data_IF_646479398432
#
_entry.id   IF_646479398432
#
_cell.length_a   1.000
_cell.length_b   1.000
_cell.length_c   1.000
_cell.angle_alpha   90.00
_cell.angle_beta   90.00
_cell.angle_gamma   90.00
#
_symmetry.space_group_name_H-M   'P 1'
#
loop_
_entity.id
_entity.type
_entity.pdbx_description
1 polymer ?
#
# COMPACT_ATOMS: atom_id res chain seq x y z
N UNK A 1 -15.74 10.46 -19.37
CA UNK A 1 -14.95 11.03 -17.96
C UNK A 1 -13.75 12.10 -17.99
N UNK A 2 -14.35 12.68 -16.88
CA UNK A 2 -13.14 14.06 -16.53
C UNK A 2 -11.74 13.34 -16.38
N UNK A 3 -11.10 13.94 -17.31
CA UNK A 3 -9.63 14.34 -17.53
C UNK A 3 -9.13 14.97 -16.36
N UNK A 4 -8.63 13.90 -15.20
CA UNK A 4 -7.96 14.69 -14.50
C UNK A 4 -6.46 15.16 -14.97
N UNK A 5 -6.53 16.95 -14.76
CA UNK A 5 -5.57 17.78 -15.56
C UNK A 5 -4.13 17.36 -14.84
N UNK A 6 -3.64 15.81 -15.17
CA UNK A 6 -1.96 15.72 -14.95
C UNK A 6 -1.39 16.67 -15.57
N UNK A 7 -0.07 16.76 -15.16
CA UNK A 7 0.58 17.62 -15.80
C UNK A 7 1.29 16.70 -17.26
N UNK A 8 2.00 17.14 -18.13
CA UNK A 8 2.75 16.58 -19.24
C UNK A 8 3.58 14.86 -18.80
N UNK A 9 4.35 15.08 -17.81
CA UNK A 9 4.89 14.48 -17.72
C UNK A 9 4.08 13.62 -16.44
N UNK A 10 3.66 13.83 -15.86
CA UNK A 10 2.74 12.82 -14.88
C UNK A 10 1.66 11.76 -16.19
N UNK A 11 1.37 12.20 -17.34
CA UNK A 11 0.20 12.14 -18.65
C UNK A 11 1.46 10.91 -18.72
N UNK A 12 2.22 11.15 -19.08
CA UNK A 12 3.62 10.39 -19.49
C UNK A 12 4.00 9.29 -18.66
N UNK A 13 4.20 9.24 -17.41
CA UNK A 13 4.59 8.56 -16.82
C UNK A 13 3.53 7.64 -16.63
N UNK A 14 2.00 8.33 -16.57
CA UNK A 14 0.72 6.97 -16.75
C UNK A 14 0.42 6.25 -17.56
N UNK A 15 1.40 6.36 -18.97
CA UNK A 15 0.90 6.16 -20.09
C UNK A 15 2.08 4.77 -20.59
N UNK A 16 3.12 5.16 -19.69
CA UNK A 16 4.70 4.34 -19.78
C UNK A 16 3.86 2.94 -18.39
N UNK A 17 3.60 3.28 -17.57
CA UNK A 17 3.03 2.15 -16.87
C UNK A 17 2.29 1.40 -17.20
N UNK A 18 1.36 2.09 -17.74
CA UNK A 18 0.20 1.05 -18.12
C UNK A 18 0.83 0.09 -19.47
N UNK A 19 1.77 0.64 -20.39
CA UNK A 19 1.93 -0.11 -21.50
C UNK A 19 2.61 -1.47 -20.66
N UNK A 20 3.71 -0.55 -19.79
CA UNK A 20 4.59 -2.02 -18.62
C UNK A 20 3.74 -3.08 -18.01
N UNK A 21 2.79 -2.55 -17.53
CA UNK A 21 1.61 -3.49 -16.76
C UNK A 21 0.84 -4.36 -18.02
N UNK A 22 0.67 -4.09 -18.82
CA UNK A 22 0.10 -4.63 -19.63
C UNK A 22 0.63 -5.81 -20.56
N UNK A 23 2.34 -5.18 -20.38
CA UNK A 23 2.94 -6.65 -21.19
C UNK A 23 3.66 -7.45 -19.95
N UNK A 24 3.94 -7.01 -18.81
CA UNK A 24 4.90 -7.62 -17.99
C UNK A 24 4.14 -8.28 -16.38
N UNK A 25 2.68 -7.15 -15.99
CA UNK A 25 1.82 -7.76 -14.98
C UNK A 25 1.05 -8.81 -15.39
N UNK A 26 0.06 -8.28 -16.18
CA UNK A 26 -1.05 -8.78 -16.49
C UNK A 26 -0.90 -10.10 -17.19
N UNK A 27 0.67 -10.61 -17.80
CA UNK A 27 0.32 -12.19 -17.85
C UNK A 27 0.52 -13.37 -17.52
N UNK A 28 1.06 -12.31 -16.34
CA UNK A 28 1.78 -12.89 -15.33
C UNK A 28 0.96 -13.29 -13.90
N UNK A 29 -0.04 -12.61 -13.45
CA UNK A 29 -0.74 -11.89 -12.88
C UNK A 29 -1.39 -13.25 -12.32
N UNK A 30 -2.00 -14.29 -12.85
CA UNK A 30 -2.55 -15.75 -12.09
C UNK A 30 -1.08 -16.37 -11.69
N UNK A 31 -0.41 -16.60 -12.41
CA UNK A 31 0.96 -17.48 -12.11
C UNK A 31 1.16 -17.08 -10.30
N UNK A 32 1.57 -15.45 -10.23
CA UNK A 32 1.85 -14.85 -9.20
C UNK A 32 1.07 -15.82 -7.85
N UNK A 33 -0.67 -15.44 -8.37
CA UNK A 33 -1.12 -15.86 -6.94
C UNK A 33 -1.72 -17.53 -7.09
N UNK A 34 -1.17 -18.07 -7.81
CA UNK A 34 -1.16 -19.44 -7.63
C UNK A 34 0.37 -19.95 -7.23
N UNK A 35 1.39 -19.66 -7.50
CA UNK A 35 2.17 -19.56 -6.69
C UNK A 35 2.55 -19.06 -5.63
N UNK A 36 1.72 -18.07 -5.15
CA UNK A 36 2.34 -16.62 -4.09
C UNK A 36 3.64 -16.57 -4.09
N UNK A 37 4.36 -16.08 -5.10
CA UNK A 37 5.39 -15.46 -5.31
C UNK A 37 5.21 -14.43 -6.43
N UNK A 38 5.78 -13.58 -6.40
CA UNK A 38 6.05 -12.15 -6.88
C UNK A 38 7.51 -12.59 -7.97
N UNK A 39 7.43 -12.72 -9.34
CA UNK A 39 8.86 -13.23 -10.03
C UNK A 39 10.03 -12.07 -9.77
N UNK A 40 10.99 -12.51 -9.46
CA UNK A 40 12.10 -10.96 -8.64
C UNK A 40 12.20 -10.48 -10.19
N UNK A 41 12.05 -10.56 -11.60
CA UNK A 41 12.09 -9.87 -12.28
C UNK A 41 11.30 -8.48 -12.29
N UNK A 42 9.83 -8.76 -11.82
CA UNK A 42 8.70 -7.39 -11.38
C UNK A 42 9.45 -6.57 -10.87
N UNK A 43 9.75 -6.69 -9.63
CA UNK A 43 10.24 -5.65 -9.18
C UNK A 43 12.24 -4.73 -9.42
N UNK A 44 12.67 -5.62 -10.46
CA UNK A 44 13.63 -4.74 -10.95
C UNK A 44 13.41 -4.12 -12.34
N UNK A 45 12.08 -4.34 -12.84
CA UNK A 45 11.41 -3.71 -14.01
C UNK A 45 10.70 -2.46 -13.41
N UNK A 46 10.19 -2.58 -12.12
CA UNK A 46 9.89 -1.23 -11.36
C UNK A 46 10.75 -0.29 -10.67
N UNK A 47 12.30 -0.54 -10.88
CA UNK A 47 12.99 0.13 -10.23
C UNK A 47 13.69 0.40 -11.65
N UNK A 48 13.95 0.24 -12.47
CA UNK A 48 14.94 0.23 -13.61
C UNK A 48 13.44 1.62 -14.64
N UNK A 49 12.28 1.55 -14.52
CA UNK A 49 11.19 2.92 -14.45
C UNK A 49 10.85 3.62 -13.54
N UNK A 50 11.84 3.42 -12.68
CA UNK A 50 11.93 4.73 -11.27
C UNK A 50 10.51 4.48 -10.77
N UNK A 51 10.00 3.30 -10.37
CA UNK A 51 8.45 3.18 -9.48
C UNK A 51 9.15 3.25 -7.84
N UNK A 52 10.60 2.61 -7.89
CA UNK A 52 10.96 2.61 -6.57
C UNK A 52 11.77 4.76 -6.21
N UNK A 53 11.78 5.09 -6.81
CA UNK A 53 12.73 6.42 -6.66
C UNK A 53 10.94 7.22 -6.72
N UNK A 54 10.26 7.73 -7.12
CA UNK A 54 9.23 8.16 -6.56
C UNK A 54 9.32 9.63 -6.22
N UNK A 55 9.64 9.13 -4.81
CA UNK A 55 9.77 10.21 -3.82
C UNK A 55 11.21 9.79 -2.83
N UNK A 56 11.76 9.96 -3.52
CA UNK A 56 13.59 9.98 -3.55
C UNK A 56 13.74 11.21 -4.16
N UNK A 57 14.38 12.47 -3.36
CA UNK A 57 14.94 13.55 -4.02
C UNK A 57 16.09 13.20 -4.81
N UNK A 58 15.94 14.12 -6.24
CA UNK A 58 17.11 14.07 -7.29
C UNK A 58 18.38 14.06 -6.95
N UNK A 59 18.92 14.55 -5.63
CA UNK A 59 20.49 14.24 -5.04
C UNK A 59 20.86 13.43 -4.92
N UNK A 60 19.84 11.93 -4.47
CA UNK A 60 19.90 10.65 -4.40
C UNK A 60 19.01 9.93 -5.62
N UNK A 61 19.34 10.31 -6.65
CA UNK A 61 18.86 9.55 -7.97
C UNK A 61 17.52 9.50 -8.01
N UNK A 62 16.49 9.97 -6.96
CA UNK A 62 15.22 9.85 -7.23
C UNK A 62 14.35 10.90 -8.57
N UNK A 63 13.02 10.88 -8.57
CA UNK A 63 12.26 11.38 -9.31
C UNK A 63 11.81 12.85 -8.65
N UNK A 64 12.03 12.90 -7.43
CA UNK A 64 11.59 14.06 -6.87
C UNK A 64 10.00 14.30 -6.56
N UNK A 65 9.20 13.15 -7.16
CA UNK A 65 7.91 13.33 -7.27
C UNK A 65 6.86 13.33 -5.98
N UNK A 66 5.82 13.57 -5.64
CA UNK A 66 5.10 13.94 -4.85
C UNK A 66 4.22 12.66 -4.75
N UNK A 67 3.06 12.89 -3.93
CA UNK A 67 2.12 11.73 -3.67
C UNK A 67 1.05 11.69 -5.17
N UNK A 68 1.23 12.87 -5.71
CA UNK A 68 0.42 12.71 -7.11
C UNK A 68 0.75 11.26 -7.89
N UNK A 69 2.12 11.35 -7.96
CA UNK A 69 3.26 10.25 -9.00
C UNK A 69 2.99 9.06 -7.66
N UNK A 70 3.03 9.19 -6.85
CA UNK A 70 2.62 7.63 -6.19
C UNK A 70 1.47 7.17 -6.62
N UNK A 71 0.46 7.79 -5.83
CA UNK A 71 -1.28 7.70 -6.75
C UNK A 71 -0.96 7.05 -8.19
N UNK A 72 -0.22 7.64 -9.03
CA UNK A 72 -0.87 7.55 -10.35
C UNK A 72 0.14 6.22 -10.48
N UNK A 73 1.00 5.82 -9.77
CA UNK A 73 1.58 4.53 -9.96
C UNK A 73 1.05 3.23 -9.75
N UNK A 74 0.72 3.07 -8.52
CA UNK A 74 -0.11 2.37 -7.83
C UNK A 74 -1.79 2.03 -7.81
N UNK A 75 -2.52 3.10 -8.74
CA UNK A 75 -3.43 3.05 -9.93
C UNK A 75 -3.34 2.17 -11.03
N UNK A 76 -2.22 2.56 -12.20
CA UNK A 76 -1.64 2.04 -12.97
C UNK A 76 -1.36 0.28 -12.74
N UNK A 77 -0.53 0.04 -11.90
CA UNK A 77 0.19 -1.29 -11.66
C UNK A 77 -1.26 -1.98 -11.02
N UNK A 78 -2.00 -1.83 -10.15
CA UNK A 78 -3.14 -2.17 -9.69
C UNK A 78 -4.16 -2.68 -10.91
N UNK A 79 -4.05 -2.21 -12.02
CA UNK A 79 -5.16 -2.81 -12.53
C UNK A 79 -4.86 -3.89 -13.32
N UNK A 80 -3.18 -4.15 -13.11
CA UNK A 80 -2.82 -5.90 -14.02
C UNK A 80 -3.01 -6.73 -12.83
N UNK A 81 -2.44 -6.24 -11.74
CA UNK A 81 -2.19 -6.96 -10.03
C UNK A 81 -1.68 -6.06 -8.59
N UNK A 82 -2.82 -5.90 -8.13
CA UNK A 82 -2.95 -4.83 -6.80
C UNK A 82 -2.05 -5.37 -5.78
N UNK A 83 -1.32 -6.63 -5.92
CA UNK A 83 -0.46 -7.19 -4.90
C UNK A 83 0.69 -6.59 -5.32
N UNK A 84 1.09 -6.54 -6.70
CA UNK A 84 2.67 -6.35 -6.93
C UNK A 84 2.82 -4.44 -6.46
N UNK A 85 1.92 -3.65 -6.28
CA UNK A 85 1.97 -2.47 -5.47
C UNK A 85 2.68 -2.40 -4.69
N UNK A 86 2.96 -3.79 -3.84
CA UNK A 86 3.72 -3.56 -1.96
C UNK A 86 5.01 -3.38 -2.41
N UNK A 87 5.61 -3.72 -3.49
CA UNK A 87 6.89 -3.09 -3.80
C UNK A 87 6.70 -1.75 -4.00
N UNK A 88 6.24 -0.99 -4.49
CA UNK A 88 6.03 0.38 -4.57
C UNK A 88 5.86 1.03 -3.55
N UNK A 89 4.89 0.69 -2.77
CA UNK A 89 4.37 1.12 -1.12
C UNK A 89 5.57 0.82 -0.23
N UNK A 90 6.28 -0.71 -0.05
CA UNK A 90 7.13 -0.44 0.93
C UNK A 90 8.46 0.57 0.21
N UNK A 91 8.93 0.73 -0.93
CA UNK A 91 9.73 1.70 -0.96
C UNK A 91 9.38 3.16 -0.49
N UNK A 92 8.50 3.64 -1.17
CA UNK A 92 7.45 4.58 -0.63
C UNK A 92 7.81 4.93 1.11
N UNK A 93 7.72 4.00 1.68
CA UNK A 93 7.99 4.62 3.44
C UNK A 93 9.58 4.45 3.75
N UNK A 94 10.11 3.27 2.83
CA UNK A 94 11.93 3.89 3.55
C UNK A 94 11.83 5.11 2.87
N UNK A 95 11.63 5.99 1.38
CA UNK A 95 11.40 7.55 1.45
C UNK A 95 11.23 8.22 2.38
N UNK A 96 9.94 8.22 2.78
CA UNK A 96 9.21 9.12 3.38
C UNK A 96 9.75 8.97 5.51
N UNK A 97 10.22 7.30 5.49
CA UNK A 97 11.00 7.07 6.57
C UNK A 97 12.63 8.16 6.94
N UNK A 98 12.86 8.17 5.32
CA UNK A 98 14.24 9.09 5.72
C UNK A 98 13.74 10.70 5.33
N UNK A 99 12.99 11.00 4.58
CA UNK A 99 12.73 12.27 4.41
C UNK A 99 11.99 13.21 5.94
N UNK A 100 11.35 12.54 6.37
CA UNK A 100 10.79 13.07 7.92
C UNK A 100 11.39 12.42 8.74
N UNK A 101 12.75 11.77 8.84
CA UNK A 101 13.15 11.26 9.99
C UNK A 101 14.61 10.86 10.17
N UNK A 102 14.86 10.79 8.74
CA UNK A 102 16.35 10.68 8.54
C UNK A 102 17.59 11.52 8.63
N UNK A 103 18.55 11.30 9.43
CA UNK A 103 19.86 12.50 9.08
C UNK A 103 20.27 12.11 8.20
N UNK A 104 21.08 12.90 7.94
CA UNK A 104 22.53 12.80 6.63
C UNK A 104 23.35 12.02 6.29
N UNK A 105 23.51 11.12 7.11
CA UNK A 105 24.55 9.93 6.95
C UNK A 105 23.15 8.50 6.70
N UNK A 106 22.27 8.63 6.92
CA UNK A 106 21.15 7.89 6.94
C UNK A 106 20.18 7.89 5.29
N UNK A 107 20.74 8.80 5.30
CA UNK A 107 19.85 9.63 3.48
C UNK A 107 20.65 9.05 2.56
N UNK A 108 21.79 9.44 2.99
CA UNK A 108 23.31 9.10 2.21
C UNK A 108 23.08 7.14 2.06
N UNK A 109 23.26 6.44 3.09
CA UNK A 109 23.44 4.83 3.34
C UNK A 109 22.34 4.35 2.42
N UNK A 110 21.05 4.94 2.48
CA UNK A 110 19.66 4.22 2.31
C UNK A 110 19.04 4.48 1.30
N UNK A 111 18.75 6.02 0.78
CA UNK A 111 18.30 6.36 -0.69
C UNK A 111 18.48 5.03 -1.74
N UNK A 112 19.94 5.44 -1.86
CA UNK A 112 20.23 4.53 -3.45
C UNK A 112 20.35 2.99 -3.44
N UNK A 113 19.95 2.21 -2.18
CA UNK A 113 19.26 1.34 -2.08
C UNK A 113 17.66 0.95 -1.94
N UNK A 114 17.17 1.99 -1.24
CA UNK A 114 15.22 1.96 -1.84
C UNK A 114 15.11 1.92 -3.06
N UNK A 115 16.23 2.94 -4.05
CA UNK A 115 15.84 2.96 -5.75
C UNK A 115 16.03 1.72 -6.37
N UNK A 116 16.80 0.91 -5.81
CA UNK A 116 17.71 -0.33 -6.48
C UNK A 116 16.74 -1.60 -6.67
N UNK A 117 16.62 -2.52 -5.40
CA UNK A 117 16.14 -3.41 -4.60
C UNK A 117 16.05 -3.85 -3.50
N UNK A 118 16.48 -2.94 -2.53
CA UNK A 118 16.27 -2.93 -1.21
C UNK A 118 14.98 -2.64 -0.52
N UNK A 119 14.61 -3.81 -0.87
CA UNK A 119 13.02 -4.17 -0.25
C UNK A 119 12.37 -3.77 0.99
N UNK A 120 11.64 -2.77 0.89
CA UNK A 120 11.44 -2.05 2.67
C UNK A 120 10.23 -2.75 3.11
N UNK A 121 10.36 -2.70 4.24
CA UNK A 121 8.73 -2.92 5.06
C UNK A 121 8.27 -2.43 6.30
N UNK A 122 7.00 -1.92 6.35
CA UNK A 122 6.35 -0.77 7.17
C UNK A 122 5.78 -1.90 8.20
N UNK A 123 6.40 -1.66 10.10
CA UNK A 123 6.14 -2.25 10.75
C UNK A 123 5.44 -1.96 12.10
N UNK A 124 4.21 -2.49 12.36
CA UNK A 124 3.84 -1.91 13.24
C UNK A 124 3.02 -2.67 14.70
N UNK A 125 1.84 -3.62 13.45
CA UNK A 125 1.16 -4.70 14.10
C UNK A 125 1.75 -5.60 15.03
N UNK A 126 1.17 -6.19 15.85
CA UNK A 126 1.76 -7.05 17.20
C UNK A 126 0.73 -8.08 17.31
N UNK A 127 0.83 -9.06 17.87
CA UNK A 127 -0.04 -10.61 18.31
C UNK A 127 -1.41 -10.01 18.77
N UNK A 128 -1.13 -8.69 19.57
CA UNK A 128 -2.65 -8.48 20.92
C UNK A 128 -3.09 -7.56 19.95
N UNK A 129 -2.53 -6.74 18.78
CA UNK A 129 -3.27 -5.31 18.45
C UNK A 129 -2.17 -5.08 16.85
N UNK A 130 -3.52 -4.26 16.29
CA UNK A 130 -3.02 -3.90 14.86
C UNK A 130 -3.76 -2.47 15.01
N UNK A 131 -5.05 -1.97 15.59
CA UNK A 131 -5.84 -1.11 15.49
C UNK A 131 -5.62 0.17 16.71
N UNK A 132 -5.32 -0.81 18.08
CA UNK A 132 -4.56 -0.34 19.19
C UNK A 132 -2.88 0.04 19.07
N UNK A 133 -2.49 0.88 18.17
CA UNK A 133 -1.17 1.21 18.49
C UNK A 133 -0.46 1.76 19.91
N UNK A 134 -1.43 2.01 20.57
CA UNK A 134 -1.23 2.27 22.02
C UNK A 134 -0.93 0.97 22.66
N UNK A 135 -1.59 0.46 22.52
CA UNK A 135 -1.15 -1.05 22.92
C UNK A 135 0.08 -2.02 22.41
N UNK A 136 1.02 -1.36 21.96
CA UNK A 136 2.43 -1.97 21.80
C UNK A 136 3.68 -2.52 22.71
N UNK A 137 3.53 -3.56 22.88
CA UNK A 137 4.49 -3.98 23.77
C UNK A 137 6.18 -4.44 23.28
N UNK A 138 6.03 -4.35 22.12
CA UNK A 138 7.65 -4.26 21.35
C UNK A 138 8.53 -3.09 22.27
N UNK A 139 9.24 -3.56 23.31
CA UNK A 139 10.27 -2.48 23.88
C UNK A 139 11.57 -2.45 22.73
N UNK A 140 12.42 -1.41 23.48
CA UNK A 140 13.32 -0.80 23.67
C UNK A 140 14.52 -0.49 24.15
N UNK A 141 15.60 -1.28 24.44
CA UNK A 141 16.36 -0.54 25.96
C UNK A 141 18.16 -0.11 24.96
N UNK A 142 18.22 1.57 25.20
CA UNK A 142 19.35 1.93 25.45
C UNK A 142 20.47 1.12 26.08
N UNK A 143 21.52 0.19 25.55
CA UNK A 143 22.57 -0.27 26.79
C UNK A 143 24.09 -0.11 25.38
N UNK A 144 24.55 0.80 26.28
CA UNK A 144 25.79 1.54 25.11
C UNK A 144 25.25 2.68 24.13
N UNK A 145 25.93 1.68 23.11
CA UNK A 145 26.09 2.87 21.51
C UNK A 145 24.82 1.59 21.08
N UNK A 146 23.93 0.57 21.74
CA UNK A 146 23.09 -0.44 20.85
C UNK A 146 21.60 -0.12 21.48
N UNK A 147 20.65 -0.33 20.77
CA UNK A 147 19.60 -0.72 21.16
C UNK A 147 19.21 -1.86 21.38
N UNK A 148 18.67 -2.59 22.27
CA UNK A 148 18.05 -4.10 22.72
C UNK A 148 16.68 -3.98 22.41
N UNK A 149 16.47 -4.84 21.36
CA UNK A 149 14.85 -4.71 20.92
C UNK A 149 14.43 -6.24 21.55
N UNK A 150 12.91 -6.37 22.27
CA UNK A 150 12.68 -7.15 22.57
C UNK A 150 11.08 -7.28 22.10
N UNK A 151 10.20 -8.68 21.60
CA UNK A 151 9.03 -8.75 21.15
C UNK A 151 8.51 -8.94 19.84
N UNK A 152 7.57 -8.83 19.62
CA UNK A 152 7.15 -9.69 18.30
C UNK A 152 5.96 -8.70 17.55
N UNK A 153 6.04 -8.81 16.33
CA UNK A 153 5.21 -8.18 15.41
C UNK A 153 4.84 -8.79 14.70
N UNK A 154 3.42 -8.90 13.95
CA UNK A 154 2.82 -9.94 13.45
C UNK A 154 2.37 -9.48 11.93
N UNK A 155 1.86 -10.55 10.85
CA UNK A 155 0.85 -10.08 9.94
C UNK A 155 1.73 -9.25 9.16
N UNK A 156 3.28 -8.82 8.89
CA UNK A 156 3.68 -7.60 8.46
C UNK A 156 4.11 -8.17 7.16
N UNK A 157 3.97 -7.27 6.07
CA UNK A 157 3.94 -7.73 4.63
C UNK A 157 5.41 -7.21 4.23
N UNK A 158 5.70 -8.76 2.89
CA UNK A 158 7.15 -8.63 2.76
C UNK A 158 8.33 -9.11 3.81
N UNK A 159 7.89 -9.28 5.24
CA UNK A 159 8.71 -9.64 6.24
C UNK A 159 9.27 -11.29 5.29
N UNK A 160 10.88 -10.89 5.85
CA UNK A 160 11.87 -11.95 5.52
C UNK A 160 12.02 -11.99 4.17
N UNK A 161 11.35 -10.86 3.20
CA UNK A 161 12.24 -10.41 1.46
C UNK A 161 12.32 -9.37 1.56
N UNK A 162 12.28 -9.03 2.44
CA UNK A 162 12.50 -7.21 2.93
C UNK A 162 13.57 -7.20 3.61
N UNK A 163 14.80 -6.13 3.09
CA UNK A 163 15.96 -6.22 3.11
C UNK A 163 16.22 -5.42 4.27
N UNK A 164 14.89 -4.28 4.70
CA UNK A 164 15.21 -3.39 5.69
C UNK A 164 13.20 -3.12 6.46
N UNK A 165 13.50 -2.73 7.85
CA UNK A 165 11.64 -2.39 8.19
C UNK A 165 12.17 -1.44 8.94
N UNK A 166 10.99 -0.64 8.65
CA UNK A 166 10.58 0.79 9.59
C UNK A 166 10.17 0.52 10.43
N UNK A 167 10.87 0.23 11.75
CA UNK A 167 9.57 -0.81 13.04
C UNK A 167 9.36 0.63 14.10
N UNK A 168 8.42 0.63 14.67
CA UNK A 168 7.90 1.38 15.76
C UNK A 168 7.79 0.38 16.73
N UNK A 169 8.53 0.65 18.02
CA UNK A 169 8.75 -0.18 19.22
C UNK A 169 8.18 1.17 20.41
N UNK A 170 8.45 0.48 22.29
CA UNK A 170 7.88 1.48 22.89
C UNK A 170 9.51 1.76 23.39
N UNK A 171 10.07 2.83 23.17
CA UNK A 171 11.80 3.41 24.34
C UNK A 171 10.95 3.87 25.20
N UNK A 172 10.24 4.53 25.87
CA UNK A 172 10.00 4.88 27.33
C UNK A 172 8.82 3.13 27.86
N UNK A 173 9.62 3.23 28.98
CA UNK A 173 8.59 1.53 29.20
C UNK A 173 7.80 2.20 30.18
N UNK A 174 7.95 3.60 30.80
CA UNK A 174 7.11 4.15 31.68
C UNK A 174 5.88 4.83 30.80
N UNK A 175 5.82 4.89 29.88
CA UNK A 175 4.57 5.39 28.86
C UNK A 175 3.58 4.94 28.77
N UNK A 176 2.37 5.77 29.09
CA UNK A 176 1.43 4.97 28.53
C UNK A 176 0.67 5.36 27.17
N UNK A 177 -0.23 4.53 26.23
CA UNK A 177 -0.83 4.99 24.77
C UNK A 177 0.34 5.14 23.95
N UNK A 178 0.05 5.89 23.50
CA UNK A 178 0.87 5.84 22.16
C UNK A 178 2.08 6.87 22.02
N UNK A 179 1.99 7.44 23.54
CA UNK A 179 3.54 8.15 23.81
C UNK A 179 4.69 7.39 24.22
N UNK A 180 5.77 7.56 24.12
CA UNK A 180 7.09 7.02 24.45
C UNK A 180 7.01 5.56 23.35
N UNK A 181 6.69 5.94 22.06
CA UNK A 181 6.82 5.26 20.68
C UNK A 181 7.69 5.89 19.91
N UNK A 182 8.42 4.98 19.46
CA UNK A 182 9.88 5.56 18.59
C UNK A 182 10.07 4.40 17.31
N UNK A 183 10.60 5.00 15.86
CA UNK A 183 10.82 4.35 14.95
C UNK A 183 12.47 4.16 14.93
N UNK A 184 12.82 2.91 14.42
CA UNK A 184 13.82 2.06 14.10
C UNK A 184 14.33 1.81 12.46
N UNK A 185 14.84 2.33 11.90
CA UNK A 185 15.32 1.65 10.77
C UNK A 185 16.60 0.04 10.67
N UNK A 186 15.55 -1.17 10.74
CA UNK A 186 16.00 -2.31 10.75
C UNK A 186 16.37 -3.03 9.52
N UNK A 187 17.90 -3.58 9.79
CA UNK A 187 18.55 -4.05 8.53
C UNK A 187 17.85 -5.81 9.21
N UNK A 188 17.86 -6.37 8.02
CA UNK A 188 17.18 -7.79 8.04
C UNK A 188 18.28 -8.85 8.60
N UNK A 189 19.51 -8.59 8.53
CA UNK A 189 20.67 -9.68 9.22
C UNK A 189 21.06 -8.84 10.57
N UNK A 190 20.01 -7.94 11.25
CA UNK A 190 20.34 -7.52 12.77
C UNK A 190 20.31 -8.88 13.61
N UNK A 191 21.41 -9.35 14.57
CA UNK A 191 21.37 -10.01 15.38
C UNK A 191 20.55 -10.07 16.42
N UNK A 192 19.82 -11.19 16.50
CA UNK A 192 18.11 -11.12 17.75
C UNK A 192 17.20 -10.59 17.07
N UNK A 193 17.29 -10.81 15.40
CA UNK A 193 16.23 -10.76 14.80
C UNK A 193 15.77 -12.05 13.64
N UNK A 194 15.03 -12.70 13.78
CA UNK A 194 14.23 -13.73 13.34
C UNK A 194 12.40 -13.96 12.50
N UNK A 195 12.72 -14.52 11.91
CA UNK A 195 10.96 -14.23 11.23
C UNK A 195 10.34 -15.84 11.24
N UNK A 196 8.94 -15.62 11.49
CA UNK A 196 8.05 -16.65 11.61
C UNK A 196 7.64 -17.07 10.35
N UNK A 197 6.48 -18.04 9.92
CA UNK A 197 6.08 -18.57 8.68
C UNK A 197 5.38 -17.88 7.80
N UNK A 198 5.37 -18.16 7.06
CA UNK A 198 3.92 -17.53 5.63
C UNK A 198 3.34 -17.71 6.20
N UNK A 199 2.12 -16.29 6.26
CA UNK A 199 0.66 -17.15 6.52
C UNK A 199 -0.04 -17.32 5.49
N UNK A 200 -0.95 -18.44 5.40
CA UNK A 200 -1.82 -19.07 4.01
C UNK A 200 -3.00 -17.56 4.09
N UNK A 201 -2.94 -16.83 2.76
CA UNK A 201 -3.88 -15.77 2.41
C UNK A 201 -5.42 -16.04 1.48
N UNK A 202 -6.29 -15.74 2.02
CA UNK A 202 -7.41 -16.45 0.80
C UNK A 202 -6.87 -14.89 -0.46
N UNK A 203 -6.57 -13.70 -0.43
CA UNK A 203 -5.97 -13.10 -1.18
C UNK A 203 -4.80 -11.92 -1.05
N UNK A 204 -4.12 -11.65 -1.88
CA UNK A 204 -3.29 -10.57 -1.77
C UNK A 204 -1.94 -11.67 -1.82
N UNK A 205 -1.93 -12.49 -2.50
CA UNK A 205 -1.14 -13.88 -3.06
C UNK A 205 0.11 -12.90 -3.64
N UNK A 206 1.42 -13.74 -3.43
CA UNK A 206 2.39 -13.24 -4.34
C UNK A 206 3.55 -12.39 -3.19
N UNK A 207 2.78 -11.80 -2.15
CA UNK A 207 4.02 -11.44 -1.25
C UNK A 207 4.29 -12.01 0.15
N UNK A 208 4.74 -12.35 0.90
CA UNK A 208 4.71 -13.08 2.46
C UNK A 208 3.93 -11.76 3.47
N UNK A 209 3.90 -12.84 4.22
CA UNK A 209 2.83 -12.14 5.09
C UNK A 209 3.06 -13.07 6.53
N UNK A 210 4.51 -12.64 7.65
CA UNK A 210 5.17 -13.16 8.40
C UNK A 210 4.85 -12.30 9.88
N UNK A 211 5.41 -12.67 11.22
CA UNK A 211 6.05 -12.50 11.92
C UNK A 211 7.46 -11.99 12.22
N UNK A 212 8.04 -10.67 12.75
CA UNK A 212 9.14 -10.64 12.94
C UNK A 212 9.33 -10.52 14.82
N UNK A 213 10.43 -11.20 15.07
CA UNK A 213 10.34 -12.17 16.53
C UNK A 213 11.99 -11.29 16.66
N UNK A 214 12.03 -10.46 17.62
CA UNK A 214 12.92 -9.70 18.07
C UNK A 214 13.52 -10.50 19.61
N UNK A 215 14.48 -10.99 19.56
CA UNK A 215 14.99 -11.72 21.07
C UNK A 215 16.08 -11.45 21.15
N UNK A 216 16.18 -10.10 22.40
CA UNK A 216 17.45 -8.95 22.46
C UNK A 216 17.95 -8.35 21.34
N UNK A 217 17.59 -8.23 19.79
CA UNK A 217 17.66 -7.75 18.87
C UNK A 217 18.83 -6.08 18.76
N UNK A 218 19.93 -6.69 18.58
CA UNK A 218 20.42 -5.39 18.53
C UNK A 218 20.74 -4.48 17.62
N UNK A 219 20.30 -3.60 17.45
CA UNK A 219 20.08 -2.39 17.14
C UNK A 219 21.44 -1.20 17.18
N UNK A 220 21.93 -0.93 16.09
CA UNK A 220 22.84 0.45 16.95
C UNK A 220 21.88 1.68 16.77
N UNK A 221 22.71 2.70 18.04
CA UNK A 221 21.93 3.64 17.55
C UNK A 221 21.93 4.52 16.56
N UNK A 222 22.79 4.14 15.85
CA UNK A 222 22.85 5.47 14.40
C UNK A 222 21.88 4.92 13.32
N UNK A 223 20.69 3.75 13.91
CA UNK A 223 19.42 3.01 13.03
C UNK A 223 17.88 4.09 13.50
N UNK A 224 18.47 4.64 14.92
CA UNK A 224 17.20 5.12 15.05
C UNK A 224 16.72 6.25 14.73
N UNK A 225 15.58 6.19 13.96
CA UNK A 225 14.59 7.32 13.57
C UNK A 225 14.40 8.56 13.89
N UNK A 226 14.47 9.44 13.41
CA UNK A 226 13.74 11.07 14.26
C UNK A 226 13.99 10.96 15.90
N UNK A 227 12.95 11.67 16.53
CA UNK A 227 12.95 12.23 17.93
C UNK A 227 12.69 10.42 18.79
N UNK A 228 13.17 10.72 20.05
CA UNK A 228 12.74 9.38 20.89
C UNK A 228 11.27 9.76 21.27
N UNK A 229 10.00 8.97 21.47
CA UNK A 229 9.00 9.13 21.80
C UNK A 229 8.05 9.80 20.87
N UNK A 230 8.56 10.39 19.60
CA UNK A 230 8.06 11.10 18.49
C UNK A 230 7.49 10.40 17.56
N UNK A 231 7.49 8.98 17.34
CA UNK A 231 7.06 7.73 16.66
C UNK A 231 5.88 7.84 16.36
N UNK A 232 4.77 8.19 16.64
CA UNK A 232 3.14 8.56 16.45
C UNK A 232 2.66 9.90 15.49
N UNK A 233 3.77 10.57 15.62
CA UNK A 233 3.80 11.99 15.18
C UNK A 233 4.01 11.64 13.70
N UNK A 234 5.70 11.23 13.59
CA UNK A 234 5.96 10.69 12.30
C UNK A 234 4.83 9.29 11.79
N UNK A 235 4.20 8.43 12.05
CA UNK A 235 3.50 8.26 11.78
C UNK A 235 2.28 8.32 11.37
N UNK A 236 1.89 9.61 11.83
CA UNK A 236 0.42 10.20 10.88
C UNK A 236 1.22 10.86 9.28
N UNK A 237 2.83 11.26 9.63
CA UNK A 237 2.55 11.75 8.64
C UNK A 237 2.82 10.95 7.13
N UNK A 238 3.37 9.59 7.82
CA UNK A 238 3.28 8.17 6.91
C UNK A 238 1.91 7.73 6.36
N UNK A 239 1.04 7.48 7.35
CA UNK A 239 -0.27 7.16 6.86
C UNK A 239 -0.81 8.04 6.06
N UNK A 240 -0.71 9.60 5.90
CA UNK A 240 -1.53 10.22 5.00
C UNK A 240 -1.02 9.51 3.41
N UNK A 241 -0.10 9.16 3.52
CA UNK A 241 0.78 9.02 2.13
C UNK A 241 0.47 7.31 1.63
N UNK A 242 0.62 6.63 2.73
CA UNK A 242 0.07 5.33 2.54
C UNK A 242 -1.32 5.10 2.61
N UNK A 243 -2.43 5.23 3.37
CA UNK A 243 -3.80 5.50 2.88
C UNK A 243 -4.34 5.61 1.81
N UNK A 244 -3.93 6.97 1.30
CA UNK A 244 -3.95 7.40 -0.01
C UNK A 244 -3.47 7.01 -1.18
N UNK A 245 -2.14 5.95 -0.88
CA UNK A 245 -1.85 5.07 -2.13
C UNK A 245 -2.52 3.41 -2.04
N UNK A 246 -3.01 3.52 -0.81
CA UNK A 246 -4.82 2.03 -0.25
C UNK A 246 -5.35 2.15 -0.98
N UNK A 247 -5.77 3.51 -1.41
CA UNK A 247 -7.00 4.16 -1.73
C UNK A 247 -6.96 3.90 -3.36
N UNK A 248 -6.11 4.50 -3.86
CA UNK A 248 -5.09 4.62 -5.27
C UNK A 248 -5.53 2.72 -5.78
N UNK A 249 -4.53 2.12 -5.08
CA UNK A 249 -4.54 0.73 -5.86
C UNK A 249 -5.87 0.33 -5.68
N UNK A 250 -6.59 0.58 -4.44
CA UNK A 250 -8.08 -0.15 -4.77
C UNK A 250 -8.81 0.46 -5.64
N UNK A 251 -9.05 1.66 -6.06
CA UNK A 251 -9.96 1.70 -7.53
C UNK A 251 -9.08 1.41 -8.93
N UNK A 252 -7.66 1.28 -8.87
CA UNK A 252 -6.84 0.28 -9.96
C UNK A 252 -7.49 -0.83 -10.18
N UNK A 253 -7.48 -1.47 -8.90
CA UNK A 253 -8.38 -2.85 -9.12
C UNK A 253 -9.22 -3.31 -9.26
N UNK A 254 -10.81 -2.22 -8.89
CA UNK A 254 -11.51 -1.90 -9.03
C UNK A 254 -11.96 -1.58 -10.76
N UNK A 255 -10.96 -0.91 -11.38
CA UNK A 255 -11.21 -0.47 -12.41
C UNK A 255 -11.00 -1.79 -13.44
N UNK A 256 -9.64 -2.50 -13.28
CA UNK A 256 -9.11 -3.45 -13.50
C UNK A 256 -10.37 -4.42 -13.85
N UNK A 257 -11.29 -5.00 -12.90
CA UNK A 257 -12.15 -5.65 -12.81
C UNK A 257 -13.51 -5.09 -13.75
N UNK A 258 -13.55 -4.10 -13.45
CA UNK A 258 -14.86 -3.30 -14.26
C UNK A 258 -14.44 -3.47 -15.40
N UNK A 259 -13.66 -3.48 -16.19
CA UNK A 259 -12.58 -3.42 -17.44
C UNK A 259 -13.06 -4.31 -17.96
N UNK A 260 -12.76 -5.51 -16.83
CA UNK A 260 -13.05 -7.35 -17.96
C UNK A 260 -14.66 -7.56 -18.04
N UNK A 261 -15.54 -6.87 -16.66
CA UNK A 261 -16.93 -7.46 -16.64
C UNK A 261 -17.32 -6.18 -17.80
N UNK A 262 -17.06 -5.01 -17.90
CA UNK A 262 -17.41 -4.52 -19.28
C UNK A 262 -17.49 -5.51 -20.89
N UNK A 263 -15.93 -5.41 -21.16
CA UNK A 263 -15.56 -6.70 -22.20
C UNK A 263 -16.18 -7.77 -22.33
N UNK A 264 -16.63 -8.45 -21.40
CA UNK A 264 -17.19 -9.73 -21.39
C UNK A 264 -18.68 -9.39 -21.43
N UNK A 265 -19.36 -8.51 -21.20
CA UNK A 265 -21.19 -8.05 -21.38
C UNK A 265 -21.19 -7.53 -22.50
N UNK A 266 -19.99 -7.18 -23.42
CA UNK A 266 -20.20 -7.24 -24.95
C UNK A 266 -19.93 -8.07 -25.91
N UNK A 267 -19.58 -9.27 -25.28
CA UNK A 267 -19.52 -10.59 -25.59
C UNK A 267 -19.74 -11.58 -25.45
N UNK A 268 -21.42 -11.38 -24.39
CA UNK A 268 -21.66 -12.87 -23.98
C UNK A 268 -22.96 -12.49 -24.71
N UNK A 269 -23.59 -13.48 -25.32
CA UNK A 269 -25.09 -13.12 -25.96
C UNK A 269 -25.82 -14.21 -24.49
N UNK A 270 -26.70 -13.56 -24.47
CA UNK A 270 -27.98 -14.55 -23.90
C UNK A 270 -29.50 -13.71 -24.48
N UNK A 271 -30.56 -14.52 -24.20
CA UNK A 271 -31.92 -14.27 -24.88
C UNK A 271 -32.25 -13.50 -26.32
N UNK A 272 -30.54 -13.39 -27.26
CA UNK A 272 -30.71 -13.74 -28.67
C UNK A 272 -29.88 -11.99 -28.39
N UNK A 273 -29.63 -11.45 -27.35
CA UNK A 273 -28.55 -10.17 -27.47
C UNK A 273 -27.51 -10.41 -26.33
N UNK A 274 -26.48 -8.94 -26.70
CA UNK A 274 -25.66 -9.28 -26.02
C UNK A 274 -25.88 -8.62 -24.49
N UNK A 275 -25.48 -9.44 -23.22
CA UNK A 275 -25.69 -8.61 -21.64
C UNK A 275 -26.03 -7.40 -21.59
N UNK A 276 -24.90 -6.80 -22.85
CA UNK A 276 -24.90 -5.27 -22.27
C UNK A 276 -25.70 -4.25 -22.74
N UNK A 277 -26.77 -4.84 -23.35
CA UNK A 277 -28.19 -4.42 -24.06
C UNK A 277 -28.67 -4.55 -22.98
N UNK A 278 -29.29 -5.28 -22.08
CA UNK A 278 -29.61 -5.14 -20.66
C UNK A 278 -29.90 -3.90 -20.48
N UNK A 279 -30.68 -3.58 -20.60
CA UNK A 279 -31.19 -2.09 -19.10
C UNK A 279 -30.67 -2.42 -17.74
N UNK A 280 -31.18 -3.28 -16.91
CA UNK A 280 -30.34 -4.01 -15.75
C UNK A 280 -28.86 -3.71 -15.80
N UNK A 281 -28.13 -4.42 -16.78
CA UNK A 281 -26.76 -4.50 -16.81
C UNK A 281 -25.91 -3.52 -17.35
N UNK A 282 -26.60 -2.30 -18.17
CA UNK A 282 -26.19 -0.96 -18.77
C UNK A 282 -26.08 -0.03 -17.39
N UNK A 283 -27.23 0.07 -16.60
CA UNK A 283 -27.24 0.77 -14.79
C UNK A 283 -26.60 0.26 -14.07
N UNK A 284 -26.47 -0.77 -14.01
CA UNK A 284 -25.13 -1.41 -12.90
C UNK A 284 -23.69 -1.16 -13.24
N UNK A 285 -23.25 -0.99 -15.23
CA UNK A 285 -22.15 -0.22 -15.20
C UNK A 285 -22.14 0.84 -15.13
N UNK A 286 -22.86 1.43 -15.46
CA UNK A 286 -22.95 3.06 -14.97
C UNK A 286 -22.64 3.46 -13.83
N UNK A 287 -23.13 2.72 -12.44
CA UNK A 287 -23.22 2.97 -10.75
C UNK A 287 -21.94 2.70 -10.85
N UNK A 288 -21.07 1.51 -11.37
CA UNK A 288 -19.37 1.54 -10.72
C UNK A 288 -18.63 2.04 -11.12
N UNK A 289 -18.86 2.89 -12.63
CA UNK A 289 -18.10 3.53 -13.17
C UNK A 289 -18.19 4.63 -12.18
N UNK A 290 -19.22 5.38 -11.65
CA UNK A 290 -19.89 6.51 -11.48
C UNK A 290 -18.49 6.06 -9.69
N UNK A 291 -19.26 5.10 -9.09
CA UNK A 291 -18.30 5.58 -7.79
C UNK A 291 -16.48 5.00 -7.81
N UNK A 292 -16.44 4.53 -9.16
CA UNK A 292 -15.12 4.48 -9.35
C UNK A 292 -14.14 5.65 -9.52
N UNK A 293 -15.06 6.99 -10.13
CA UNK A 293 -14.68 8.09 -10.54
C UNK A 293 -14.55 8.62 -9.53
N UNK A 294 -15.77 8.96 -9.06
CA UNK A 294 -16.09 9.98 -7.26
C UNK A 294 -14.50 9.40 -7.14
N UNK A 295 -14.89 8.19 -6.19
CA UNK A 295 -12.78 7.55 -5.96
C UNK A 295 -11.98 8.37 -6.22
N UNK A 296 -11.90 8.52 -6.93
CA UNK A 296 -10.34 8.93 -8.19
C UNK A 296 -10.38 10.57 -8.03
N UNK A 297 -11.63 11.17 -8.32
CA UNK A 297 -11.89 12.33 -7.80
C UNK A 297 -10.98 12.99 -6.51
N UNK A 298 -11.68 11.91 -5.34
CA UNK A 298 -11.14 12.43 -3.71
C UNK A 298 -9.65 12.13 -3.94
N UNK A 299 -8.86 11.18 -3.95
CA UNK A 299 -7.70 11.01 -4.46
C UNK A 299 -7.37 11.96 -4.50
N UNK A 300 -7.38 11.79 -6.10
CA UNK A 300 -6.43 13.43 -6.66
C UNK A 300 -6.75 14.62 -6.18
N UNK A 301 -7.53 14.47 -5.82
CA UNK A 301 -8.01 16.17 -4.79
C UNK A 301 -6.97 16.37 -3.59
N UNK A 302 -6.64 14.85 -2.63
CA UNK A 302 -5.77 14.43 -1.84
C UNK A 302 -4.27 14.44 -2.33
N UNK A 303 -4.20 14.22 -3.35
CA UNK A 303 -2.60 13.98 -3.48
C UNK A 303 -2.42 15.56 -3.58
N UNK A 304 -3.12 16.13 -4.58
CA UNK A 304 -2.60 17.51 -4.71
C UNK A 304 -2.59 18.43 -3.54
N UNK A 305 -3.74 18.67 -2.46
CA UNK A 305 -2.97 19.29 -1.10
C UNK A 305 -2.20 18.72 -1.35
N UNK A 306 -1.92 17.43 -0.52
CA UNK A 306 -0.21 17.15 0.31
C UNK A 306 0.81 17.82 -0.48
N UNK A 307 0.72 17.50 -2.14
CA UNK A 307 1.85 18.06 -2.80
C UNK A 307 2.19 19.27 -2.89
N UNK A 308 1.02 20.11 -2.20
CA UNK A 308 0.88 21.89 -2.15
C UNK A 308 1.77 22.19 -0.64
N UNK A 309 1.82 21.17 0.06
CA UNK A 309 2.03 21.50 1.81
C UNK A 309 0.84 21.63 2.35
N UNK A 310 -0.66 21.31 1.95
CA UNK A 310 -1.62 21.89 2.91
C UNK A 310 -1.63 20.08 3.55
N UNK A 311 -1.39 20.13 5.27
CA UNK A 311 -1.45 18.74 5.91
C UNK A 311 -2.65 19.22 6.45
N UNK A 312 -3.01 19.85 7.21
CA UNK A 312 -4.11 20.39 8.39
C UNK A 312 -5.51 19.90 8.28
N UNK A 313 -5.80 20.13 6.86
CA UNK A 313 -7.27 19.82 6.49
C UNK A 313 -7.47 18.10 5.68
N UNK A 314 -6.04 17.94 5.87
CA UNK A 314 -5.61 16.66 4.78
C UNK A 314 -6.21 15.22 5.34
N UNK A 315 -6.12 14.95 7.18
CA UNK A 315 -6.08 13.35 7.45
C UNK A 315 -7.77 13.19 7.51
N UNK A 316 -8.61 13.92 7.71
CA UNK A 316 -10.01 13.15 8.04
C UNK A 316 -10.57 12.74 6.09
N UNK A 317 -10.26 13.29 5.32
CA UNK A 317 -10.20 13.10 3.95
C UNK A 317 -9.18 12.26 3.47
N UNK A 318 -8.23 12.14 4.23
CA UNK A 318 -7.30 10.65 3.58
C UNK A 318 -8.21 9.83 4.35
N UNK A 319 -9.01 9.64 5.13
CA UNK A 319 -9.78 8.51 5.69
C UNK A 319 -10.87 8.23 5.25
N UNK A 320 -11.40 8.96 4.57
CA UNK A 320 -12.30 8.98 3.83
C UNK A 320 -12.33 8.15 2.20
N UNK A 321 -11.35 8.70 1.92
CA UNK A 321 -10.73 8.45 0.34
C UNK A 321 -10.53 7.03 0.78
N UNK A 322 -9.72 6.52 1.75
CA UNK A 322 -9.28 4.77 2.41
C UNK A 322 -10.65 3.95 2.42
N UNK A 323 -11.31 4.83 3.50
CA UNK A 323 -12.97 3.43 3.36
C UNK A 323 -13.36 3.64 2.53
N UNK A 324 -13.65 4.66 2.02
CA UNK A 324 -14.86 4.73 0.85
C UNK A 324 -13.94 4.08 -0.43
N UNK A 325 -13.03 4.32 -1.20
CA UNK A 325 -12.23 3.61 -2.27
C UNK A 325 -11.29 2.34 -2.01
N UNK A 326 -12.06 1.69 -1.11
CA UNK A 326 -11.62 0.02 -0.57
C UNK A 326 -13.32 -0.74 -0.55
N UNK A 327 -14.21 0.31 0.36
CA UNK A 327 -15.41 -0.37 -0.11
C UNK A 327 -15.83 -0.25 -1.56
N UNK A 328 -15.85 0.40 -2.07
CA UNK A 328 -16.07 0.46 -3.81
C UNK A 328 -15.12 -0.97 -4.24
N UNK A 329 -14.15 -0.52 -3.75
CA UNK A 329 -13.45 -1.42 -4.73
C UNK A 329 -13.86 -2.97 -4.56
N UNK A 330 -14.65 -3.54 -3.48
CA UNK A 330 -14.87 -4.41 -2.99
C UNK A 330 -16.35 -4.62 -3.87
N UNK A 331 -17.36 -3.52 -3.68
CA UNK A 331 -18.55 -3.81 -4.11
C UNK A 331 -17.94 -3.92 -6.01
N UNK A 332 -16.84 -3.33 -6.80
CA UNK A 332 -17.03 -3.19 -7.99
C UNK A 332 -16.30 -4.61 -8.32
N UNK A 333 -15.56 -5.31 -7.50
CA UNK A 333 -14.76 -6.33 -7.54
C UNK A 333 -15.98 -7.90 -7.93
N UNK A 334 -17.06 -7.71 -7.02
CA UNK A 334 -17.92 -8.11 -6.67
C UNK A 334 -19.00 -8.50 -7.45
N UNK A 335 -18.89 -6.96 -8.17
CA UNK A 335 -19.99 -6.86 -9.21
C UNK A 335 -20.00 -7.73 -10.76
N UNK A 336 -18.46 -7.67 -10.91
CA UNK A 336 -17.68 -8.15 -11.56
C UNK A 336 -17.57 -9.89 -11.91
N UNK A 337 -17.28 -10.44 -10.58
CA UNK A 337 -17.97 -11.57 -10.99
C UNK A 337 -19.15 -11.81 -11.08
N UNK A 338 -19.96 -11.43 -9.98
CA UNK A 338 -21.98 -11.62 -10.09
C UNK A 338 -22.18 -11.44 -12.06
N UNK A 339 -21.74 -10.23 -12.42
CA UNK A 339 -22.37 -10.22 -14.24
C UNK A 339 -21.91 -11.35 -15.08
N UNK A 340 -20.37 -11.56 -14.60
CA UNK A 340 -19.42 -12.70 -15.42
C UNK A 340 -20.10 -14.08 -14.82
N UNK A 341 -20.52 -14.32 -13.80
CA UNK A 341 -21.67 -15.58 -13.79
C UNK A 341 -20.21 -16.20 -13.30
N UNK A 342 -20.67 -17.81 -13.68
CA UNK A 342 -19.88 -18.95 -13.56
C UNK A 342 -18.51 -18.44 -13.97
N UNK A 343 -18.43 -18.20 -15.17
CA UNK A 343 -16.89 -17.35 -16.13
C UNK A 343 -16.55 -16.52 -15.36
N UNK A 344 -16.97 -15.23 -14.24
CA UNK A 344 -16.66 -15.23 -13.13
C UNK A 344 -16.17 -15.53 -11.45
N UNK A 345 -16.45 -16.85 -11.75
CA UNK A 345 -16.02 -17.92 -10.27
C UNK A 345 -15.40 -18.65 -10.71
N UNK A 346 -14.81 -18.78 -11.83
CA UNK A 346 -13.77 -19.35 -12.07
C UNK A 346 -11.93 -18.55 -11.91
N UNK A 347 -11.26 -19.35 -12.21
CA UNK A 347 -10.11 -18.84 -12.05
C UNK A 347 -9.35 -18.52 -13.53
N UNK A 348 -10.13 -19.01 -14.60
CA UNK A 348 -9.59 -18.57 -16.06
C UNK A 348 -10.29 -17.11 -16.06
N UNK A 349 -10.71 -16.88 -15.49
CA UNK A 349 -10.58 -15.30 -15.54
C UNK A 349 -10.14 -14.71 -13.81
N UNK A 350 -9.94 -13.11 -14.18
CA UNK A 350 -8.98 -12.43 -13.37
C UNK A 350 -10.00 -12.07 -12.49
N UNK A 351 -10.92 -12.03 -12.41
CA UNK A 351 -12.17 -11.14 -11.35
C UNK A 351 -12.48 -11.55 -10.40
N UNK A 352 -12.34 -12.60 -10.02
CA UNK A 352 -12.82 -13.65 -8.57
C UNK A 352 -11.32 -13.53 -7.72
N UNK A 353 -9.92 -13.73 -8.39
CA UNK A 353 -8.77 -13.10 -7.78
C UNK A 353 -8.84 -11.81 -7.39
N UNK A 354 -8.93 -10.89 -8.01
CA UNK A 354 -9.70 -9.07 -7.97
C UNK A 354 -10.23 -8.91 -7.28
N UNK A 355 -11.30 -9.90 -6.61
CA UNK A 355 -12.41 -9.71 -5.56
C UNK A 355 -11.72 -10.25 -4.54
N UNK A 356 -10.96 -11.17 -4.65
CA UNK A 356 -10.02 -11.56 -3.23
C UNK A 356 -9.34 -10.90 -2.60
N UNK A 357 -8.27 -10.12 -3.36
CA UNK A 357 -7.40 -8.91 -3.12
C UNK A 357 -8.28 -7.65 -2.92
N UNK A 358 -8.99 -7.61 -3.26
CA UNK A 358 -9.61 -6.01 -2.73
C UNK A 358 -10.16 -6.46 -1.15
N UNK A 359 -10.45 -7.61 -0.69
CA UNK A 359 -10.57 -7.96 0.73
C UNK A 359 -9.66 -7.37 1.68
N UNK A 360 -8.69 -7.70 1.24
CA UNK A 360 -7.36 -6.98 2.09
C UNK A 360 -7.41 -5.56 2.03
N UNK A 361 -7.88 -4.82 1.51
CA UNK A 361 -7.61 -3.35 1.16
C UNK A 361 -8.36 -2.59 2.15
N UNK A 362 -9.58 -3.64 2.36
CA UNK A 362 -10.28 -2.80 3.58
C UNK A 362 -9.95 -2.75 4.90
N UNK A 363 -9.14 -3.74 5.50
CA UNK A 363 -8.36 -3.91 6.45
C UNK A 363 -7.11 -3.77 6.89
N UNK A 364 -6.30 -3.80 5.91
CA UNK A 364 -5.05 -3.14 5.56
C UNK A 364 -4.26 -1.39 5.93
N UNK A 365 -3.52 -1.20 6.70
CA UNK A 365 -3.11 0.61 6.86
C UNK A 365 -4.44 1.04 8.02
N UNK A 366 -4.83 0.08 8.84
CA UNK A 366 -5.99 0.32 9.75
C UNK A 366 -7.56 -0.05 8.94
N UNK A 367 -8.14 -0.82 9.58
CA UNK A 367 -9.74 -1.76 8.95
C UNK A 367 -10.45 -0.51 8.78
N UNK A 368 -11.40 -0.42 8.03
CA UNK A 368 -12.48 0.78 7.65
C UNK A 368 -12.87 1.57 8.80
N UNK A 369 -13.33 0.45 9.88
CA UNK A 369 -13.94 0.73 11.11
C UNK A 369 -12.90 2.08 11.76
N UNK A 370 -11.56 2.04 11.83
CA UNK A 370 -10.69 2.87 12.27
C UNK A 370 -10.89 3.94 11.01
N UNK A 371 -10.95 4.51 10.24
CA UNK A 371 -11.28 5.33 9.40
C UNK A 371 -12.33 5.66 9.50
N UNK A 372 -13.43 5.34 9.70
CA UNK A 372 -14.58 6.05 10.33
C UNK A 372 -14.49 6.27 11.35
N UNK A 373 -13.61 6.22 12.56
CA UNK A 373 -13.62 6.86 14.21
C UNK A 373 -12.70 8.21 13.81
N UNK A 374 -11.62 7.89 13.05
CA UNK A 374 -11.19 9.24 12.96
C UNK A 374 -11.89 10.37 11.87
N UNK A 375 -12.87 10.10 11.06
CA UNK A 375 -13.55 10.57 10.54
C UNK A 375 -14.76 11.33 11.79
N UNK A 376 -14.94 10.86 12.43
CA UNK A 376 -16.17 10.93 13.42
C UNK A 376 -15.68 12.05 14.16
N UNK A 377 -14.33 11.78 14.79
CA UNK A 377 -13.24 12.84 15.40
C UNK A 377 -13.31 13.98 14.95
N UNK A 378 -13.14 13.74 13.85
CA UNK A 378 -12.60 15.34 13.16
C UNK A 378 -13.93 16.35 12.67
N UNK A 379 -15.06 15.56 12.54
CA UNK A 379 -16.74 16.29 11.93
C UNK A 379 -16.96 16.74 13.63
N UNK A 380 -17.12 16.00 14.25
CA UNK A 380 -17.73 16.06 16.05
C UNK A 380 -16.98 16.94 16.66
N UNK A 381 -15.50 17.26 16.74
CA UNK A 381 -14.87 17.98 17.82
C UNK A 381 -14.20 18.89 16.70
#
# INVERSE_FOLDING_TARGET
MMKILFTENQETMRKNIKRMVQREVVPRAEEIDEKDEIPRDIPRIFSKMGLFSVLVPEEYGGLAGGLTELCIAMEEVAKGSVVCTSYILGQAFGALALRFAGNQSQKEKYYPKIITDGNVSFVLTEPQGGSDLGGIQTKAALRGNHYFINGRKSFITNAGYAEHYITLVRTDPGSIGTKGLSFFWIEKNTEGLSFGKNEKKMGYRGVSLTELIFDDAKVPQSQFLGEEGKGMELAREFLAYSRTGIAAKAIGNAQGALENAIRYTKERPQFGKMISEFQAIRFMMAELATKVELSRSLIYRIASMVDKGVMDDVIPLVSMAKWYSTDVGMEVTTQAVQVMGACGYTREFPVERMMRDAKALQILEGPNEIQKIIIAQNILH
#
